data_IF_102042496062
#
_entry.id   IF_102042496062
#
_cell.length_a   1.000
_cell.length_b   1.000
_cell.length_c   1.000
_cell.angle_alpha   90.00
_cell.angle_beta   90.00
_cell.angle_gamma   90.00
#
_symmetry.space_group_name_H-M   'P 1'
#
loop_
_entity.id
_entity.type
_entity.pdbx_description
1 polymer ?
#
# COMPACT_ATOMS: atom_id res chain seq x y z
N UNK A 1 23.30 23.70 11.41
CA UNK A 1 22.47 22.96 10.33
C UNK A 1 21.49 22.05 11.33
N UNK A 2 20.13 22.01 10.89
CA UNK A 2 19.01 20.80 11.67
C UNK A 2 19.11 19.73 11.42
N UNK A 3 19.95 18.67 12.29
CA UNK A 3 19.72 17.39 11.95
C UNK A 3 18.45 16.97 11.85
N UNK A 4 18.52 16.35 10.89
CA UNK A 4 17.14 16.25 10.69
C UNK A 4 17.02 14.62 11.01
N UNK A 5 15.85 14.40 11.71
CA UNK A 5 15.93 13.60 12.78
C UNK A 5 15.75 12.08 11.68
N UNK A 6 16.65 10.92 11.72
CA UNK A 6 16.04 10.17 10.66
C UNK A 6 15.13 9.61 11.43
N UNK A 7 13.69 9.82 10.38
CA UNK A 7 12.38 8.53 10.75
C UNK A 7 12.41 7.44 10.81
N UNK A 8 12.43 7.13 12.03
CA UNK A 8 12.50 5.93 12.51
C UNK A 8 11.15 4.71 11.72
N UNK A 9 11.33 4.12 10.65
CA UNK A 9 10.38 3.99 10.24
C UNK A 9 9.79 2.17 11.00
N UNK A 10 8.24 2.09 11.20
CA UNK A 10 8.13 1.06 11.76
C UNK A 10 8.34 -0.24 10.98
N UNK A 11 8.53 -1.35 11.78
CA UNK A 11 8.98 -2.79 11.36
C UNK A 11 7.72 -2.91 10.50
N UNK A 12 6.65 -2.84 10.42
CA UNK A 12 5.47 -3.21 9.83
C UNK A 12 5.38 -2.07 8.40
N UNK A 13 6.11 -1.38 8.15
CA UNK A 13 5.88 -0.27 6.72
C UNK A 13 6.55 -0.97 5.63
N UNK A 14 5.62 -1.39 4.77
CA UNK A 14 5.87 -2.35 3.33
C UNK A 14 5.98 -0.72 2.53
N UNK A 15 7.09 -1.05 1.47
CA UNK A 15 6.97 -0.03 0.31
C UNK A 15 6.39 -0.11 -1.12
N UNK A 16 5.34 0.22 -1.44
CA UNK A 16 4.77 0.14 -2.56
C UNK A 16 5.38 0.73 -4.06
N UNK A 17 4.76 0.23 -5.32
CA UNK A 17 5.15 0.52 -6.30
C UNK A 17 3.30 1.31 -6.13
N UNK A 18 3.03 2.42 -6.58
CA UNK A 18 2.05 2.64 -6.67
C UNK A 18 1.40 2.95 -8.08
N UNK A 19 2.50 2.47 -9.06
CA UNK A 19 1.82 2.61 -10.38
C UNK A 19 0.91 0.98 -10.78
N UNK A 20 1.99 0.21 -10.11
CA UNK A 20 1.45 -1.08 -10.16
C UNK A 20 -0.13 -1.87 -9.17
N UNK A 21 -0.06 -0.89 -7.70
CA UNK A 21 -1.30 -1.09 -6.96
C UNK A 21 -2.37 -0.61 -7.60
N UNK A 22 -1.93 0.62 -8.57
CA UNK A 22 -3.33 1.62 -9.36
C UNK A 22 -3.70 0.50 -10.21
N UNK A 23 -2.62 -0.34 -10.91
CA UNK A 23 -3.12 -1.61 -12.33
C UNK A 23 -3.99 -2.51 -11.40
N UNK A 24 -3.30 -2.95 -10.33
CA UNK A 24 -4.27 -3.87 -9.53
C UNK A 24 -5.55 -3.66 -9.18
N UNK A 25 -6.35 -2.10 -9.54
CA UNK A 25 -7.10 -1.91 -8.25
C UNK A 25 -8.38 -2.04 -10.09
N UNK A 26 -7.60 -1.99 -11.09
CA UNK A 26 -8.43 -1.13 -12.35
C UNK A 26 -8.30 -2.10 -13.01
N UNK A 27 -7.58 -3.75 -13.11
CA UNK A 27 -8.34 -4.67 -13.52
C UNK A 27 -9.40 -5.36 -12.63
N UNK A 28 -9.36 -4.85 -11.49
CA UNK A 28 -10.73 -5.29 -11.10
C UNK A 28 -11.96 -4.06 -11.27
N UNK A 29 -11.70 -3.18 -12.06
CA UNK A 29 -12.91 -2.23 -11.97
C UNK A 29 -13.42 -1.20 -10.61
N UNK A 30 -12.21 -1.28 -9.69
CA UNK A 30 -12.17 -0.42 -8.45
C UNK A 30 -11.79 0.80 -8.64
N UNK A 31 -12.23 2.12 -7.83
CA UNK A 31 -11.20 3.04 -7.92
C UNK A 31 -11.23 3.06 -6.82
N UNK A 32 -10.33 4.48 -6.35
CA UNK A 32 -9.80 4.61 -5.41
C UNK A 32 -10.55 4.95 -3.80
N UNK A 33 -11.84 5.21 -4.29
CA UNK A 33 -12.51 5.78 -3.49
C UNK A 33 -13.50 4.67 -3.00
N UNK A 34 -13.83 3.61 -4.21
CA UNK A 34 -14.25 2.53 -3.35
C UNK A 34 -14.02 1.42 -2.42
N UNK A 35 -11.93 1.46 -3.17
CA UNK A 35 -11.26 0.37 -2.49
C UNK A 35 -11.33 1.18 -0.80
N UNK A 36 -11.07 2.37 -0.56
CA UNK A 36 -11.35 2.84 0.84
C UNK A 36 -12.46 2.61 1.47
N UNK A 37 -13.39 2.89 0.98
CA UNK A 37 -14.70 2.12 1.39
C UNK A 37 -14.92 0.74 2.14
N UNK A 38 -14.33 0.40 0.97
CA UNK A 38 -14.44 -1.29 1.13
C UNK A 38 -13.55 -2.05 2.01
N UNK A 39 -12.55 -1.44 2.79
CA UNK A 39 -11.60 -1.58 3.84
C UNK A 39 -12.34 -0.44 5.09
N UNK A 40 -13.57 0.11 5.30
CA UNK A 40 -13.73 0.91 6.10
C UNK A 40 -12.84 2.30 6.74
N UNK A 41 -12.37 2.52 5.48
CA UNK A 41 -11.26 3.77 5.55
C UNK A 41 -12.25 5.02 5.25
N UNK A 42 -11.68 6.23 5.29
CA UNK A 42 -12.01 7.42 4.78
C UNK A 42 -11.96 7.23 3.30
N UNK A 43 -12.77 8.07 2.44
CA UNK A 43 -12.81 8.14 0.85
C UNK A 43 -11.45 8.36 0.30
N UNK A 44 -10.42 9.43 1.37
CA UNK A 44 -9.02 9.97 0.62
C UNK A 44 -7.77 8.86 1.54
N UNK A 45 -8.13 8.05 2.07
CA UNK A 45 -7.27 6.78 2.56
C UNK A 45 -6.01 6.09 1.23
N UNK A 46 -7.03 5.50 0.36
CA UNK A 46 -6.27 5.09 -1.10
C UNK A 46 -5.33 6.08 -1.24
N UNK A 47 -5.85 7.20 -1.78
CA UNK A 47 -5.03 8.37 -2.25
C UNK A 47 -3.67 8.60 -1.10
N UNK A 48 -4.31 8.43 -0.13
CA UNK A 48 -2.37 8.79 1.37
C UNK A 48 -1.79 7.46 0.82
N UNK A 49 -2.20 6.59 0.81
CA UNK A 49 -1.48 5.08 0.77
C UNK A 49 -0.33 5.03 -0.65
N UNK A 50 -0.93 5.88 -2.39
CA UNK A 50 -0.54 5.96 -3.10
C UNK A 50 0.51 7.16 -2.93
N UNK A 51 0.20 8.05 -2.30
CA UNK A 51 1.51 9.43 -2.43
C UNK A 51 2.47 9.14 -1.53
N UNK A 52 2.11 8.47 -0.30
CA UNK A 52 3.47 7.62 0.76
C UNK A 52 4.01 6.35 0.24
N UNK A 53 3.18 6.17 -0.76
CA UNK A 53 4.11 4.79 -1.44
C UNK A 53 3.99 4.04 0.18
N UNK A 54 3.70 3.94 0.59
CA UNK A 54 3.80 2.85 1.86
C UNK A 54 2.17 2.83 2.07
N UNK A 55 2.64 1.43 2.76
CA UNK A 55 0.94 0.26 3.92
C UNK A 55 1.77 0.03 4.63
N UNK A 56 0.74 -0.18 5.72
CA UNK A 56 1.44 -1.30 6.80
C UNK A 56 0.71 -2.18 6.45
N UNK A 57 1.73 -3.66 7.27
CA UNK A 57 1.70 -5.03 6.38
C UNK A 57 0.02 -5.82 7.24
N UNK A 58 -0.58 -5.33 8.11
CA UNK A 58 -2.09 -5.51 8.65
C UNK A 58 -3.68 -4.80 7.19
N UNK A 59 -2.88 -3.52 7.05
CA UNK A 59 -3.83 -3.12 5.99
C UNK A 59 -3.51 -3.53 4.99
N UNK A 60 -2.33 -4.71 4.14
CA UNK A 60 -2.03 -5.12 2.78
C UNK A 60 -2.96 -6.18 3.09
N UNK A 61 -3.02 -6.90 4.21
CA UNK A 61 -3.57 -8.33 4.30
C UNK A 61 -5.01 -8.04 4.02
N UNK A 62 -5.52 -6.27 4.87
CA UNK A 62 -6.97 -6.31 4.67
C UNK A 62 -6.99 -5.98 3.12
N UNK A 63 -6.62 -5.17 2.54
CA UNK A 63 -6.32 -5.28 1.07
C UNK A 63 -6.81 -6.11 -0.16
N UNK A 64 -5.56 -7.40 0.49
CA UNK A 64 -5.73 -8.69 0.23
C UNK A 64 -7.15 -9.50 0.20
N UNK A 65 -7.37 -9.93 1.55
CA UNK A 65 -8.75 -10.08 1.44
C UNK A 65 -9.86 -9.30 0.84
N UNK A 66 -10.04 -7.58 0.85
CA UNK A 66 -11.24 -7.19 -0.14
C UNK A 66 -10.94 -7.25 -1.82
N UNK A 67 -9.84 -7.92 -1.65
CA UNK A 67 -9.83 -8.16 -3.62
C UNK A 67 -9.53 -9.62 -3.88
N UNK A 68 -10.01 -10.53 -2.63
CA UNK A 68 -9.82 -11.75 -3.09
C UNK A 68 -8.59 -12.22 -3.26
N UNK A 69 -7.58 -11.56 -2.67
CA UNK A 69 -6.00 -12.38 -3.48
C UNK A 69 -5.37 -12.97 -2.21
N UNK A 70 -4.28 -13.53 -2.40
CA UNK A 70 -3.53 -13.97 -1.49
C UNK A 70 -2.77 -12.98 -0.54
N UNK A 71 -2.26 -12.56 0.09
CA UNK A 71 -1.39 -11.77 0.48
C UNK A 71 -0.10 -12.02 -0.08
N UNK A 72 0.46 -12.92 -0.45
CA UNK A 72 2.22 -13.10 -1.05
C UNK A 72 1.73 -12.68 -2.43
N UNK A 73 0.80 -13.10 -3.07
CA UNK A 73 0.56 -12.52 -4.80
C UNK A 73 0.35 -11.04 -4.73
N UNK A 74 -0.29 -10.43 -4.11
CA UNK A 74 -0.30 -9.03 -3.63
C UNK A 74 0.66 -8.71 -3.27
N UNK A 75 1.37 -8.74 -2.33
CA UNK A 75 2.59 -8.47 -2.42
C UNK A 75 3.85 -8.27 -2.89
N UNK A 76 3.64 -9.48 -3.88
CA UNK A 76 4.85 -9.61 -5.38
C UNK A 76 4.15 -8.55 -6.23
N UNK A 77 2.91 -8.65 -6.40
CA UNK A 77 2.88 -7.74 -7.64
C UNK A 77 2.76 -6.44 -7.26
N UNK A 78 2.92 -5.45 -5.99
CA UNK A 78 3.03 -4.01 -5.67
C UNK A 78 4.05 -3.74 -4.86
N UNK A 79 4.86 -4.60 -4.20
CA UNK A 79 6.07 -3.90 -3.23
C UNK A 79 6.77 -3.46 -4.84
N UNK A 80 7.79 -2.28 -4.12
CA UNK A 80 8.74 -1.62 -4.60
C UNK A 80 10.02 -2.34 -3.89
N UNK A 81 10.27 -3.10 -4.89
CA UNK A 81 11.78 -3.94 -4.37
C UNK A 81 12.84 -2.94 -4.36
N UNK A 82 13.29 -2.42 -4.75
CA UNK A 82 14.50 -1.39 -4.81
C UNK A 82 14.45 -0.89 -3.51
N UNK A 83 13.40 -0.13 -2.78
CA UNK A 83 13.04 0.02 -1.34
C UNK A 83 12.82 -1.25 -0.01
N UNK A 84 12.10 -2.36 -0.45
CA UNK A 84 11.94 -3.02 0.38
C UNK A 84 13.55 -3.76 0.37
N UNK A 85 14.45 -4.25 -0.40
CA UNK A 85 15.54 -4.57 -0.01
C UNK A 85 16.78 -3.20 0.53
N UNK A 86 16.52 -2.37 0.65
CA UNK A 86 17.24 -1.51 0.94
C UNK A 86 16.80 -1.11 2.55
N UNK A 87 15.83 -2.03 3.01
CA UNK A 87 15.53 -1.90 4.73
C UNK A 87 16.52 -2.66 5.84
#
# INVERSE_FOLDING_TARGET
>A
MSETKKRVRPATSIPIDPAKLRLVLRRRFINNREMSELLGKSSEWMAVVLHKRRINFYMLDDLAGALNMNFGDLFEEIVDEEQWLAL
#
